data_IF_784432835827
#
_entry.id   IF_784432835827
#
_cell.length_a   1.000
_cell.length_b   1.000
_cell.length_c   1.000
_cell.angle_alpha   90.00
_cell.angle_beta   90.00
_cell.angle_gamma   90.00
#
_symmetry.space_group_name_H-M   'P 1'
#
loop_
_entity.id
_entity.type
_entity.pdbx_description
1 polymer ?
#
# COMPACT_ATOMS: atom_id res chain seq x y z
N UNK A 1 -6.79 -2.36 -15.23
CA UNK A 1 -5.53 -2.26 -14.22
C UNK A 1 -5.28 -0.87 -14.26
N UNK A 2 -5.59 -0.02 -12.63
CA UNK A 2 -4.73 1.35 -13.00
C UNK A 2 -3.77 1.47 -11.66
N UNK A 3 -2.66 2.34 -12.73
CA UNK A 3 -1.91 2.47 -11.71
C UNK A 3 -1.85 3.45 -10.48
N UNK A 4 -1.48 3.21 -9.52
CA UNK A 4 -1.63 4.15 -8.49
C UNK A 4 -0.50 4.11 -7.57
N UNK A 5 -0.32 4.83 -6.80
CA UNK A 5 0.82 5.30 -5.65
C UNK A 5 1.33 4.02 -5.06
N UNK A 6 1.09 2.74 -4.97
CA UNK A 6 1.88 1.85 -4.69
C UNK A 6 2.57 1.16 -5.73
N UNK A 7 2.18 1.18 -6.65
CA UNK A 7 3.36 1.16 -7.85
C UNK A 7 4.15 1.51 -8.13
N UNK A 8 4.50 2.73 -7.80
CA UNK A 8 5.19 3.72 -8.09
C UNK A 8 6.19 3.34 -6.58
N UNK A 9 5.72 3.34 -5.54
CA UNK A 9 6.15 2.88 -4.19
C UNK A 9 7.36 2.00 -5.21
N UNK A 10 6.74 0.59 -5.27
CA UNK A 10 7.52 -0.47 -5.57
C UNK A 10 8.44 -0.63 -6.31
N UNK A 11 8.32 0.34 -7.44
CA UNK A 11 9.39 0.53 -8.31
C UNK A 11 10.40 1.17 -7.75
N UNK A 12 10.00 2.28 -6.99
CA UNK A 12 11.09 3.25 -6.27
C UNK A 12 12.16 2.15 -5.26
N UNK A 13 11.41 0.91 -4.50
CA UNK A 13 11.82 0.65 -3.71
C UNK A 13 13.03 -0.70 -4.87
N UNK A 14 12.19 -1.44 -5.85
CA UNK A 14 12.99 -1.66 -6.74
C UNK A 14 14.47 -1.54 -7.00
N UNK A 15 14.67 -0.54 -7.42
CA UNK A 15 15.77 0.05 -8.16
C UNK A 15 16.76 0.43 -7.05
N UNK A 16 15.82 0.99 -5.63
CA UNK A 16 16.99 0.91 -4.71
C UNK A 16 17.88 -0.56 -4.07
N UNK A 17 16.71 -1.52 -4.47
CA UNK A 17 17.21 -2.84 -3.75
C UNK A 17 18.33 -3.10 -4.12
N UNK A 18 19.74 -3.53 -2.84
CA UNK A 18 20.59 -4.00 -3.33
C UNK A 18 20.98 -5.68 -2.95
N UNK A 19 19.83 -6.37 -2.90
CA UNK A 19 19.47 -7.61 -2.78
C UNK A 19 18.26 -8.33 -3.59
N UNK A 20 18.57 -9.39 -4.42
CA UNK A 20 17.33 -10.06 -4.63
C UNK A 20 16.41 -10.62 -3.36
N UNK A 21 15.44 -10.19 -4.01
CA UNK A 21 13.47 -10.98 -2.89
C UNK A 21 14.20 -12.63 -3.06
N UNK A 22 14.37 -12.75 -2.14
CA UNK A 22 14.51 -14.56 -1.71
C UNK A 22 12.99 -14.87 -1.20
N UNK A 23 12.02 -14.59 -1.12
CA UNK A 23 10.77 -15.09 -0.38
C UNK A 23 10.34 -16.48 -0.78
N UNK A 24 9.49 -17.18 -0.04
CA UNK A 24 8.75 -18.27 0.38
C UNK A 24 7.98 -18.33 -1.61
N UNK A 25 8.13 -19.15 -2.98
CA UNK A 25 6.99 -18.92 -3.54
C UNK A 25 8.15 -17.98 -4.71
N UNK A 26 9.31 -17.77 -4.69
CA UNK A 26 10.19 -16.91 -5.45
C UNK A 26 10.13 -17.56 -7.12
N UNK A 27 9.81 -18.86 -7.33
CA UNK A 27 9.73 -19.46 -8.60
C UNK A 27 8.78 -18.97 -9.35
N UNK A 28 7.66 -19.01 -8.11
CA UNK A 28 6.22 -18.49 -9.08
C UNK A 28 5.95 -17.23 -10.24
N UNK A 29 5.89 -17.69 -10.96
CA UNK A 29 5.61 -16.17 -12.41
C UNK A 29 4.23 -15.26 -12.04
N UNK A 30 4.59 -14.18 -11.38
CA UNK A 30 3.43 -13.37 -11.13
C UNK A 30 3.01 -12.02 -12.18
N UNK A 31 2.34 -11.64 -11.48
CA UNK A 31 1.36 -10.47 -12.46
C UNK A 31 2.69 -9.21 -12.10
N UNK A 32 2.86 -8.51 -12.79
CA UNK A 32 4.19 -7.33 -13.30
C UNK A 32 3.55 -6.02 -12.29
N UNK A 33 2.07 -6.46 -12.25
CA UNK A 33 1.18 -5.06 -11.70
C UNK A 33 0.50 -5.93 -10.54
N UNK A 34 -0.43 -6.65 -10.29
CA UNK A 34 -0.60 -7.30 -8.70
C UNK A 34 0.02 -8.09 -7.92
N UNK A 35 1.28 -8.57 -8.65
CA UNK A 35 2.17 -9.42 -7.62
C UNK A 35 1.62 -10.66 -7.41
N UNK A 36 0.51 -11.10 -7.79
CA UNK A 36 -0.41 -12.20 -7.39
C UNK A 36 0.20 -13.28 -8.70
N UNK A 37 0.14 -14.51 -8.38
CA UNK A 37 0.60 -15.89 -9.44
C UNK A 37 -0.40 -15.26 -10.88
N UNK A 38 0.32 -15.74 -11.73
CA UNK A 38 -0.24 -14.85 -13.52
C UNK A 38 -1.75 -15.82 -13.39
N UNK A 39 -1.79 -16.76 -12.86
CA UNK A 39 -3.01 -17.76 -12.73
C UNK A 39 -4.40 -17.25 -12.18
N UNK A 40 -4.12 -16.31 -11.29
CA UNK A 40 -5.04 -15.84 -10.34
C UNK A 40 -4.97 -14.46 -10.50
N UNK A 41 -4.66 -13.72 -11.85
CA UNK A 41 -4.43 -11.93 -12.04
C UNK A 41 -5.63 -11.47 -11.33
N UNK A 42 -5.60 -10.42 -10.64
CA UNK A 42 -6.52 -9.63 -10.03
C UNK A 42 -6.57 -8.24 -10.96
N UNK A 43 -5.94 -7.95 -12.07
CA UNK A 43 -5.85 -6.65 -12.44
C UNK A 43 -7.25 -6.51 -13.72
N UNK A 44 -7.86 -7.63 -13.78
CA UNK A 44 -9.05 -7.33 -14.80
C UNK A 44 -10.44 -7.25 -13.67
N UNK A 45 -9.93 -7.63 -12.52
CA UNK A 45 -10.98 -7.46 -11.11
C UNK A 45 -10.82 -6.47 -10.49
N UNK A 46 -10.11 -5.08 -10.95
CA UNK A 46 -9.93 -4.03 -10.11
C UNK A 46 -11.20 -3.35 -10.46
N UNK A 47 -12.22 -2.77 -9.32
CA UNK A 47 -13.31 -2.29 -9.18
C UNK A 47 -13.12 -0.85 -9.46
N UNK A 48 -14.07 -0.28 -10.60
CA UNK A 48 -14.26 1.13 -10.88
C UNK A 48 -15.22 1.80 -10.35
N UNK A 49 -14.88 2.39 -8.83
CA UNK A 49 -16.06 3.10 -8.01
C UNK A 49 -15.49 4.51 -7.43
N UNK A 50 -16.31 4.94 -7.23
CA UNK A 50 -16.20 6.64 -6.38
C UNK A 50 -16.66 6.45 -4.67
N UNK A 51 -15.67 7.17 -3.91
CA UNK A 51 -15.59 6.90 -2.69
C UNK A 51 -15.41 8.11 -1.95
N UNK A 52 -15.74 8.55 -0.90
CA UNK A 52 -16.07 9.60 -0.48
C UNK A 52 -15.06 10.06 0.70
N UNK A 53 -14.24 8.64 0.66
CA UNK A 53 -12.77 8.52 1.74
C UNK A 53 -11.69 8.48 1.18
N UNK A 54 -10.79 8.82 1.73
CA UNK A 54 -9.03 8.68 0.85
C UNK A 54 -8.57 7.93 1.89
N UNK A 55 -7.54 6.90 1.39
CA UNK A 55 -7.02 5.94 2.27
C UNK A 55 -5.61 6.63 2.14
N UNK A 56 -4.36 6.65 3.43
CA UNK A 56 -3.04 6.37 3.71
C UNK A 56 -2.83 5.16 3.84
N UNK A 57 -1.61 4.71 3.38
CA UNK A 57 -1.32 3.47 3.49
C UNK A 57 0.56 3.80 3.82
N UNK A 58 0.42 3.53 5.06
CA UNK A 58 2.43 3.59 5.80
C UNK A 58 2.54 1.99 5.63
N UNK A 59 3.60 2.19 4.70
CA UNK A 59 4.06 0.62 4.31
C UNK A 59 5.50 0.31 4.75
N UNK A 60 6.17 -0.69 5.98
CA UNK A 60 7.08 -1.00 5.99
C UNK A 60 7.87 -1.23 4.65
N UNK A 61 9.50 -1.15 4.33
CA UNK A 61 9.99 -1.45 3.48
C UNK A 61 10.14 -2.83 2.86
N UNK A 62 10.17 -4.30 3.68
CA UNK A 62 9.66 -5.49 3.67
C UNK A 62 8.56 -5.57 2.78
N UNK A 63 7.70 -4.77 3.01
CA UNK A 63 6.04 -4.68 3.19
C UNK A 63 5.60 -4.75 1.46
N UNK A 64 6.25 -3.80 0.59
CA UNK A 64 6.68 -3.22 -0.30
C UNK A 64 6.60 -4.42 -1.12
N UNK A 65 7.31 -5.49 -1.04
CA UNK A 65 7.66 -6.36 -1.59
C UNK A 65 6.45 -7.82 -1.39
N UNK A 66 6.21 -7.75 -0.59
CA UNK A 66 5.27 -8.45 -0.64
C UNK A 66 3.95 -9.03 -1.48
N UNK A 67 3.92 -10.51 -1.88
CA UNK A 67 2.97 -10.48 -2.88
C UNK A 67 1.44 -10.01 -2.99
N UNK A 68 1.27 -10.36 -1.96
CA UNK A 68 -0.23 -10.10 -1.40
C UNK A 68 -0.02 -9.55 -0.48
N UNK A 69 -0.72 -7.95 -0.34
CA UNK A 69 -0.62 -7.84 1.03
C UNK A 69 -2.51 -6.54 0.89
N UNK A 70 -2.80 -6.15 1.98
CA UNK A 70 -4.53 -5.97 2.06
C UNK A 70 -4.09 -4.03 1.58
N UNK A 71 -3.03 -3.57 1.52
CA UNK A 71 -2.78 -2.23 1.02
C UNK A 71 -2.63 -2.26 -0.23
N UNK A 72 -2.43 -3.26 -0.87
CA UNK A 72 -2.54 -3.43 -2.36
C UNK A 72 -3.88 -3.42 -2.73
N UNK A 73 -4.57 -3.76 -1.83
CA UNK A 73 -6.19 -3.92 -2.44
C UNK A 73 -7.04 -2.86 -2.03
N UNK A 74 -7.08 -2.54 -1.27
CA UNK A 74 -7.30 -0.76 -0.85
C UNK A 74 -6.90 -0.18 -2.24
N UNK A 75 -5.40 -0.27 -2.20
CA UNK A 75 -5.45 0.87 -3.43
C UNK A 75 -5.44 1.20 -4.81
N UNK A 76 -5.92 -0.63 -5.21
CA UNK A 76 -6.85 -1.31 -6.51
C UNK A 76 -8.20 -0.98 -5.96
N UNK A 77 -9.06 -0.44 -5.14
CA UNK A 77 -10.48 -0.09 -4.56
C UNK A 77 -10.64 1.25 -4.70
N UNK A 78 -9.97 1.49 -3.63
CA UNK A 78 -9.74 3.14 -3.55
C UNK A 78 -9.47 4.25 -4.28
N UNK A 79 -9.95 5.16 -5.23
CA UNK A 79 -9.16 5.74 -6.12
C UNK A 79 -8.02 6.91 -5.39
N UNK A 80 -8.77 7.01 -4.32
CA UNK A 80 -8.00 8.01 -3.55
C UNK A 80 -7.05 7.60 -2.42
N UNK A 81 -5.99 6.99 -3.15
CA UNK A 81 -4.99 6.02 -2.29
C UNK A 81 -3.34 6.45 -2.06
N UNK A 82 -3.53 7.48 -1.26
CA UNK A 82 -2.17 7.15 -0.72
C UNK A 82 -1.12 6.62 -0.13
N UNK A 83 -0.02 6.07 0.03
CA UNK A 83 1.18 5.23 0.16
C UNK A 83 2.28 5.76 0.03
N UNK A 84 2.94 5.93 1.52
CA UNK A 84 4.41 6.61 1.63
C UNK A 84 4.68 5.20 2.46
N UNK A 85 6.31 5.15 2.33
CA UNK A 85 7.43 4.32 3.12
C UNK A 85 7.41 4.84 4.54
N UNK A 86 7.16 4.19 5.52
CA UNK A 86 7.09 4.37 7.15
C UNK A 86 8.63 4.84 7.48
N UNK A 87 8.89 5.56 8.00
CA UNK A 87 10.31 5.74 8.88
C UNK A 87 9.83 6.31 9.69
N UNK A 88 10.42 5.91 11.19
CA UNK A 88 10.22 6.03 12.31
C UNK A 88 10.85 7.74 12.51
N UNK A 89 11.50 8.49 11.92
CA UNK A 89 12.52 9.56 13.00
C UNK A 89 12.66 10.44 11.27
N UNK A 90 12.33 10.09 10.56
CA UNK A 90 12.72 10.68 8.88
C UNK A 90 10.93 10.74 7.82
N UNK A 91 9.73 10.99 8.06
CA UNK A 91 8.69 10.59 7.91
C UNK A 91 8.91 11.73 6.21
N UNK A 92 7.97 11.12 5.52
CA UNK A 92 7.40 12.10 3.99
C UNK A 92 7.16 13.39 4.44
N UNK A 93 7.91 14.40 3.57
CA UNK A 93 7.18 15.40 4.08
C UNK A 93 6.10 15.96 3.67
N UNK A 94 5.64 15.21 2.39
CA UNK A 94 4.24 15.06 1.38
C UNK A 94 3.20 14.37 2.20
N UNK A 95 3.78 13.58 2.94
CA UNK A 95 2.97 12.61 4.11
C UNK A 95 2.49 14.06 4.98
N UNK A 96 2.70 14.52 5.77
CA UNK A 96 2.77 15.66 7.11
C UNK A 96 1.77 16.27 6.25
N UNK A 97 2.58 17.13 5.03
CA UNK A 97 1.49 17.90 4.79
C UNK A 97 -0.08 17.55 4.37
N UNK A 98 -0.21 16.34 3.62
CA UNK A 98 -1.77 15.88 3.54
C UNK A 98 -2.24 16.07 4.58
N UNK A 99 -1.48 14.89 6.09
CA UNK A 99 -2.39 14.98 7.46
C UNK A 99 -2.63 16.68 8.04
N UNK A 100 -2.02 17.10 7.72
CA UNK A 100 -2.21 18.70 7.76
C UNK A 100 -3.11 19.47 6.75
N UNK A 101 -3.77 18.73 6.05
CA UNK A 101 -4.62 19.42 4.93
C UNK A 101 -6.27 19.53 5.85
N UNK A 102 -6.90 20.23 5.89
CA UNK A 102 -8.32 21.20 6.01
C UNK A 102 -9.74 20.04 5.19
N UNK A 103 -8.72 19.91 4.22
CA UNK A 103 -10.26 18.83 3.41
C UNK A 103 -10.10 17.30 4.24
N UNK A 104 -9.37 17.09 4.90
CA UNK A 104 -9.43 15.34 4.94
C UNK A 104 -9.17 15.72 6.63
N UNK A 105 -10.28 14.73 7.32
CA UNK A 105 -10.10 14.26 9.33
C UNK A 105 -9.77 13.30 9.03
N UNK A 106 -8.33 13.42 9.53
CA UNK A 106 -7.69 11.77 9.60
C UNK A 106 -7.99 11.24 10.50
N UNK A 107 -7.87 9.59 10.73
CA UNK A 107 -8.58 8.78 11.28
C UNK A 107 -7.57 7.66 11.37
N UNK A 108 -6.84 7.32 12.68
CA UNK A 108 -6.12 6.09 12.29
C UNK A 108 -6.72 4.57 12.84
N UNK A 109 -6.93 3.78 11.87
CA UNK A 109 -7.82 2.72 11.96
C UNK A 109 -7.38 1.65 12.71
N UNK A 110 -5.57 1.39 12.80
CA UNK A 110 -4.78 0.52 13.50
C UNK A 110 -3.55 0.75 13.55
N UNK A 111 -2.94 0.70 15.11
CA UNK A 111 -3.36 0.11 15.88
C UNK A 111 -4.27 1.03 16.87
N UNK A 112 -5.58 0.08 17.09
CA UNK A 112 -6.58 0.80 18.16
C UNK A 112 -5.79 2.38 18.81
N UNK A 113 -7.14 2.99 19.13
CA UNK A 113 -6.18 4.45 19.48
C UNK A 113 -5.89 4.25 21.15
N UNK A 114 -6.55 3.41 22.08
CA UNK A 114 -6.23 2.84 23.53
C UNK A 114 -6.27 1.44 22.98
N UNK A 115 -5.53 1.07 24.65
CA UNK A 115 -5.50 -0.29 24.59
C UNK A 115 -6.78 -0.75 25.03
N UNK A 116 -7.58 -0.05 25.51
CA UNK A 116 -9.32 -0.61 25.37
C UNK A 116 -10.08 -0.89 24.00
N UNK A 117 -9.48 -0.28 23.19
CA UNK A 117 -10.11 -0.58 21.60
C UNK A 117 -9.78 -2.08 20.96
N UNK A 118 -8.71 -2.74 22.04
CA UNK A 118 -8.53 -3.91 21.53
C UNK A 118 -9.64 -5.32 21.61
N UNK A 119 -10.71 -4.85 22.16
CA UNK A 119 -11.56 -6.04 23.19
C UNK A 119 -12.68 -6.48 22.15
N UNK A 120 -12.50 -5.07 20.85
CA UNK A 120 -13.77 -5.13 20.02
C UNK A 120 -13.39 -6.15 18.82
#
# INVERSE_FOLDING_TARGET
MRIHAFHRLYQDRLQRSTKPFLARGSKIARCSFCHVPQAHCLCEFQPDIETHVAVMLLVSENEVFKPSNTGRLIADTVKETYVYQWHRTEPDPQMLSLLSDPHFLPILVFPAQTEHDRER
#
